data_IF_148023242161
#
_entry.id   IF_148023242161
#
_cell.length_a   1.000
_cell.length_b   1.000
_cell.length_c   1.000
_cell.angle_alpha   90.00
_cell.angle_beta   90.00
_cell.angle_gamma   90.00
#
_symmetry.space_group_name_H-M   'P 1'
#
loop_
_entity.id
_entity.type
_entity.pdbx_description
1 polymer ?
#
# COMPACT_ATOMS: atom_id res chain seq x y z
N UNK A 1 -26.30 4.38 14.75
CA UNK A 1 -24.95 3.95 14.03
C UNK A 1 -24.12 3.63 15.00
N UNK A 2 -23.01 2.62 14.72
CA UNK A 2 -21.73 2.43 15.22
C UNK A 2 -21.23 3.97 15.45
N UNK A 3 -20.48 4.11 16.42
CA UNK A 3 -19.37 4.88 17.09
C UNK A 3 -17.79 4.47 16.97
N UNK A 4 -16.71 4.90 16.75
CA UNK A 4 -15.74 4.57 16.38
C UNK A 4 -14.70 6.20 17.73
N UNK A 5 -14.04 5.67 18.50
CA UNK A 5 -13.73 6.56 19.34
C UNK A 5 -12.53 6.12 18.88
N UNK A 6 -11.50 6.81 18.87
CA UNK A 6 -9.77 6.60 18.62
C UNK A 6 -9.36 7.55 20.05
N UNK A 7 -8.10 6.95 21.04
CA UNK A 7 -7.40 7.23 22.04
C UNK A 7 -6.25 7.60 22.00
N UNK A 8 -5.94 8.85 22.39
CA UNK A 8 -4.09 8.96 22.67
C UNK A 8 -4.02 9.02 20.98
N UNK A 9 -4.49 9.73 20.28
CA UNK A 9 -4.07 10.26 18.84
C UNK A 9 -3.17 11.00 18.61
N UNK A 10 -1.97 10.47 17.54
CA UNK A 10 -0.91 11.06 17.97
C UNK A 10 -1.11 12.55 16.94
N UNK A 11 -0.38 13.90 17.82
CA UNK A 11 -0.65 15.00 17.32
C UNK A 11 -0.35 15.51 15.93
N UNK A 12 0.92 15.13 14.96
CA UNK A 12 1.05 15.06 14.07
C UNK A 12 -0.31 14.33 12.93
N UNK A 13 -0.54 13.01 13.20
CA UNK A 13 -2.15 12.63 12.85
C UNK A 13 -2.70 13.56 12.84
N UNK A 14 -3.18 14.12 14.08
CA UNK A 14 -4.69 15.17 14.01
C UNK A 14 -4.25 16.21 13.31
N UNK A 15 -2.98 16.75 12.97
CA UNK A 15 -2.73 18.30 12.17
C UNK A 15 -3.27 17.14 10.73
N UNK A 16 -2.49 16.47 10.26
CA UNK A 16 -2.43 16.06 8.80
C UNK A 16 -3.93 15.55 8.62
N UNK A 17 -4.72 15.27 9.09
CA UNK A 17 -6.08 14.64 8.81
C UNK A 17 -6.65 16.22 9.21
N UNK A 18 -6.75 17.03 9.70
CA UNK A 18 -7.16 18.69 9.76
C UNK A 18 -6.87 19.64 8.31
N UNK A 19 -5.90 19.08 8.27
CA UNK A 19 -5.17 20.13 6.90
C UNK A 19 -6.01 19.30 5.55
N UNK A 20 -6.27 18.10 5.73
CA UNK A 20 -7.05 16.99 4.67
C UNK A 20 -8.48 17.72 4.65
N UNK A 21 -9.22 18.00 5.60
CA UNK A 21 -10.08 18.04 5.74
C UNK A 21 -10.47 19.54 5.60
N UNK A 22 -9.63 20.03 5.86
CA UNK A 22 -9.76 21.99 5.26
C UNK A 22 -10.05 21.79 3.54
N UNK A 23 -8.82 21.60 3.05
CA UNK A 23 -8.55 21.23 1.86
C UNK A 23 -9.79 20.36 0.60
N UNK A 24 -10.23 19.47 1.66
CA UNK A 24 -11.73 18.81 0.72
C UNK A 24 -12.67 19.30 1.61
N UNK A 25 -12.58 20.66 2.00
CA UNK A 25 -13.83 21.35 2.84
C UNK A 25 -14.72 20.21 2.90
N UNK A 26 -14.38 19.25 4.00
CA UNK A 26 -15.15 17.86 4.74
C UNK A 26 -15.05 18.49 6.22
N UNK A 27 -16.19 18.46 6.88
CA UNK A 27 -15.96 17.49 8.32
C UNK A 27 -14.63 16.97 8.85
N UNK A 28 -14.20 17.09 10.19
CA UNK A 28 -12.96 15.85 10.43
C UNK A 28 -13.56 14.37 10.90
N UNK A 29 -14.78 14.13 10.67
CA UNK A 29 -15.47 13.02 10.94
C UNK A 29 -15.94 12.14 9.10
N UNK A 30 -15.96 13.06 8.51
CA UNK A 30 -16.04 12.74 7.17
C UNK A 30 -14.89 12.66 6.55
N UNK A 31 -14.06 13.06 6.67
CA UNK A 31 -12.58 12.40 5.93
C UNK A 31 -11.89 11.76 6.57
N UNK A 32 -12.20 11.61 8.26
CA UNK A 32 -11.44 10.32 8.94
C UNK A 32 -12.88 8.82 7.87
N UNK A 33 -13.56 9.27 7.78
CA UNK A 33 -14.66 7.83 6.81
C UNK A 33 -14.07 8.06 5.86
N UNK A 34 -13.41 8.58 4.65
CA UNK A 34 -12.89 8.46 3.55
C UNK A 34 -11.31 8.29 3.57
N UNK A 35 -10.69 8.55 4.43
CA UNK A 35 -9.40 7.83 4.66
C UNK A 35 -9.70 6.37 5.10
N UNK A 36 -9.98 6.45 6.06
CA UNK A 36 -10.51 4.56 6.50
C UNK A 36 -11.01 4.16 5.40
N UNK A 37 -12.05 3.85 4.57
CA UNK A 37 -12.18 3.17 3.57
C UNK A 37 -11.54 2.96 2.54
N UNK A 38 -10.94 4.57 2.23
CA UNK A 38 -9.53 4.01 1.00
C UNK A 38 -8.31 3.37 1.54
N UNK A 39 -7.74 3.77 3.15
CA UNK A 39 -7.22 2.42 3.38
C UNK A 39 -7.49 1.11 3.91
N UNK A 40 -8.75 0.53 3.68
CA UNK A 40 -9.49 -1.05 3.86
C UNK A 40 -9.49 -1.15 2.33
N UNK A 41 -9.32 -0.32 1.35
CA UNK A 41 -9.50 -0.96 0.17
C UNK A 41 -8.06 -1.02 -0.12
N UNK A 42 -6.96 -0.36 -0.14
CA UNK A 42 -5.61 -0.59 -0.36
C UNK A 42 -5.01 -2.20 0.42
N UNK A 43 -5.68 -2.07 1.92
CA UNK A 43 -5.30 -2.95 2.57
C UNK A 43 -5.64 -4.45 2.20
N UNK A 44 -6.45 -4.53 2.19
CA UNK A 44 -7.68 -5.62 1.21
C UNK A 44 -7.05 -6.18 -0.48
N UNK A 45 -7.10 -5.45 -1.29
CA UNK A 45 -7.09 -5.31 -2.61
C UNK A 45 -5.73 -5.21 -2.68
N UNK A 46 -4.46 -4.75 -2.02
CA UNK A 46 -3.23 -5.22 -2.09
C UNK A 46 -2.97 -6.50 -2.01
N UNK A 47 -2.88 -7.41 -0.76
CA UNK A 47 -3.28 -8.22 -0.33
C UNK A 47 -3.30 -9.17 -1.50
N UNK A 48 -4.93 -9.04 -2.19
CA UNK A 48 -5.70 -10.28 -2.94
C UNK A 48 -4.77 -9.92 -4.32
N UNK A 49 -4.63 -8.70 -4.99
CA UNK A 49 -4.11 -8.28 -6.45
C UNK A 49 -2.59 -8.94 -6.02
N UNK A 50 -1.61 -9.12 -4.74
CA UNK A 50 -0.36 -9.69 -4.85
C UNK A 50 -0.11 -11.23 -4.78
N UNK A 51 -1.62 -11.78 -4.32
CA UNK A 51 -1.95 -12.98 -4.28
C UNK A 51 -2.01 -13.46 -6.02
N UNK A 52 -3.03 -13.04 -6.48
CA UNK A 52 -3.18 -12.96 -8.41
C UNK A 52 -2.61 -12.85 -9.06
N UNK A 53 -1.37 -12.14 -8.75
CA UNK A 53 -0.14 -11.51 -9.66
C UNK A 53 0.68 -12.71 -9.75
N UNK A 54 1.42 -12.94 -8.17
CA UNK A 54 2.14 -14.35 -8.39
C UNK A 54 1.23 -15.59 -9.00
N UNK A 55 0.26 -15.87 -8.44
CA UNK A 55 -0.35 -16.78 -9.10
C UNK A 55 -0.56 -16.76 -10.72
N UNK A 56 -0.58 -15.52 -11.26
CA UNK A 56 -0.30 -15.15 -12.68
C UNK A 56 1.38 -15.56 -13.40
N UNK A 57 1.90 -14.90 -12.45
CA UNK A 57 3.37 -15.62 -12.40
C UNK A 57 3.78 -17.06 -12.28
N UNK A 58 3.18 -17.74 -11.42
CA UNK A 58 3.47 -19.22 -11.66
C UNK A 58 2.68 -20.01 -12.84
N UNK A 59 1.94 -19.48 -13.72
CA UNK A 59 1.60 -19.56 -14.64
C UNK A 59 1.71 -19.80 -15.59
N UNK A 60 3.07 -18.52 -15.82
CA UNK A 60 4.04 -18.51 -17.09
C UNK A 60 4.91 -19.23 -17.46
N UNK A 61 4.70 -20.65 -17.81
CA UNK A 61 5.56 -21.16 -18.62
C UNK A 61 6.31 -20.62 -19.33
N UNK A 62 7.44 -19.81 -18.50
CA UNK A 62 8.51 -19.81 -18.92
C UNK A 62 10.23 -20.67 -19.13
N UNK A 63 10.62 -20.84 -19.64
CA UNK A 63 12.06 -21.40 -19.80
C UNK A 63 12.89 -20.39 -18.74
N UNK A 64 13.38 -20.94 -17.84
CA UNK A 64 13.95 -20.71 -16.70
C UNK A 64 15.97 -20.74 -17.04
N UNK A 65 15.92 -22.00 -17.49
CA UNK A 65 17.25 -22.63 -17.81
C UNK A 65 18.72 -21.76 -18.36
N UNK A 66 18.01 -20.75 -19.11
CA UNK A 66 19.53 -19.83 -19.37
C UNK A 66 19.45 -18.63 -19.07
N UNK A 67 18.46 -18.46 -18.07
CA UNK A 67 18.35 -17.42 -16.97
C UNK A 67 19.42 -17.30 -15.91
N UNK A 68 20.82 -16.26 -16.14
CA UNK A 68 22.11 -15.86 -15.65
C UNK A 68 21.37 -15.90 -13.55
N UNK A 69 22.41 -16.06 -12.49
CA UNK A 69 22.00 -15.98 -11.51
C UNK A 69 21.70 -14.49 -11.17
N UNK A 70 20.96 -13.87 -10.50
CA UNK A 70 20.68 -12.57 -10.26
C UNK A 70 21.72 -12.25 -9.30
N UNK A 71 22.42 -13.31 -8.37
CA UNK A 71 23.93 -12.55 -7.80
C UNK A 71 24.83 -12.21 -8.63
N UNK A 72 25.09 -12.83 -10.16
CA UNK A 72 25.79 -12.44 -10.95
C UNK A 72 25.69 -11.53 -11.64
N UNK A 73 24.45 -11.05 -11.67
CA UNK A 73 23.85 -9.48 -12.48
C UNK A 73 24.34 -8.37 -11.60
N UNK A 74 24.16 -8.62 -10.03
CA UNK A 74 24.32 -8.07 -9.24
C UNK A 74 25.73 -7.42 -9.47
N UNK A 75 26.83 -8.14 -9.77
CA UNK A 75 28.16 -8.15 -9.43
C UNK A 75 28.84 -7.63 -10.37
N UNK A 76 28.85 -7.35 -11.63
CA UNK A 76 28.65 -6.63 -12.88
C UNK A 76 28.61 -5.29 -12.64
N UNK A 77 27.37 -4.80 -11.38
CA UNK A 77 27.48 -3.40 -11.86
C UNK A 77 28.63 -2.92 -10.76
N UNK A 78 29.49 -3.91 -9.89
CA UNK A 78 30.52 -3.43 -9.47
C UNK A 78 31.55 -3.48 -9.60
N UNK A 79 31.97 -3.92 -10.57
CA UNK A 79 33.29 -4.30 -11.22
C UNK A 79 33.49 -2.52 -12.16
N UNK A 80 32.92 -1.53 -12.64
CA UNK A 80 32.86 -0.29 -13.49
C UNK A 80 33.06 0.33 -12.84
#
# INVERSE_FOLDING_TARGET
MPTLQVRDLPEDVYIQLSYLAEKENRSLAQQTIVLLKEGMVKKLGSKERRGKLLEKIRTLDIDHSDIPDPVDLIREDRDR
#
